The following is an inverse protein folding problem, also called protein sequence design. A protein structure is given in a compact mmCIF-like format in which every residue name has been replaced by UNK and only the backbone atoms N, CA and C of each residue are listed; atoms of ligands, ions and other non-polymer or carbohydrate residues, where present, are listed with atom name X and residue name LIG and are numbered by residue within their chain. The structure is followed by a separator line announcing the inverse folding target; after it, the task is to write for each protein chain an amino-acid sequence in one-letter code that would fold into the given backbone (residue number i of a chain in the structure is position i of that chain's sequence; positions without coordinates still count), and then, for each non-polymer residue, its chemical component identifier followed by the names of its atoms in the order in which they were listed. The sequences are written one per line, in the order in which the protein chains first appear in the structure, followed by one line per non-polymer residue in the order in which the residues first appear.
data_IF_227201908954
#
_entry.id   IF_227201908954
#
_cell.length_a   1.000
_cell.length_b   1.000
_cell.length_c   1.000
_cell.angle_alpha   90.00
_cell.angle_beta   90.00
_cell.angle_gamma   90.00
#
_symmetry.space_group_name_H-M   'P 1'
#
loop_
_entity.id
_entity.type
_entity.pdbx_description
1 polymer ?
#
# COMPACT_ATOMS: atom_id res chain seq x y z
N UNK A 1 -17.72 -8.87 -11.62
CA UNK A 1 -17.30 -7.00 -11.78
C UNK A 1 -16.48 -6.73 -10.59
N UNK A 2 -15.39 -7.25 -9.65
CA UNK A 2 -15.11 -6.90 -8.92
C UNK A 2 -14.22 -5.43 -8.83
N UNK A 3 -13.98 -4.87 -9.69
CA UNK A 3 -13.32 -3.73 -9.90
C UNK A 3 -14.12 -2.69 -10.00
N UNK A 4 -15.76 -2.56 -10.14
CA UNK A 4 -16.28 -1.25 -10.57
C UNK A 4 -17.10 -0.36 -9.08
N UNK A 5 -16.79 -1.78 -8.39
CA UNK A 5 -17.13 -0.40 -7.28
C UNK A 5 -15.96 0.31 -6.39
N UNK A 6 -14.73 -0.59 -6.77
CA UNK A 6 -13.49 0.30 -6.27
C UNK A 6 -12.99 1.49 -7.07
N UNK A 7 -13.02 2.82 -5.71
CA UNK A 7 -12.39 4.06 -6.38
C UNK A 7 -10.99 4.13 -7.27
N UNK A 8 -10.27 3.62 -6.41
CA UNK A 8 -8.88 3.42 -7.18
C UNK A 8 -9.00 2.15 -8.05
N UNK A 9 -9.57 2.47 -8.66
CA UNK A 9 -9.58 1.76 -10.27
C UNK A 9 -9.14 1.69 -11.55
N UNK A 10 -7.69 1.36 -12.23
CA UNK A 10 -6.92 1.04 -13.13
C UNK A 10 -7.68 0.55 -14.10
N UNK A 11 -7.03 0.77 -15.66
CA UNK A 11 -7.84 -0.32 -16.59
C UNK A 11 -6.37 -0.01 -17.23
N UNK A 12 -6.32 -0.94 -17.69
CA UNK A 12 -4.98 -1.21 -19.14
C UNK A 12 -5.14 -2.31 -19.94
N UNK A 13 -4.95 -1.63 -21.29
CA UNK A 13 -5.50 -2.20 -22.12
C UNK A 13 -3.92 -2.29 -23.44
N UNK A 14 -4.26 -3.92 -23.15
CA UNK A 14 -3.35 -4.42 -24.14
C UNK A 14 -2.59 -4.67 -25.56
N UNK A 15 -1.56 -4.26 -26.28
CA UNK A 15 -1.85 -4.28 -27.48
C UNK A 15 -2.02 -5.16 -28.67
N UNK A 16 -2.79 -4.99 -29.55
CA UNK A 16 -3.35 -5.94 -30.71
C UNK A 16 -1.73 -7.06 -30.81
N UNK A 17 -1.90 -9.04 -30.51
CA UNK A 17 -1.15 -9.04 -30.90
C UNK A 17 0.03 -9.09 -29.59
N UNK A 18 -0.02 -8.84 -28.63
CA UNK A 18 0.53 -8.47 -27.83
C UNK A 18 0.39 -10.01 -26.90
N UNK A 19 1.28 -10.52 -26.31
CA UNK A 19 0.89 -12.46 -25.25
C UNK A 19 0.71 -11.43 -23.70
N UNK A 20 1.27 -10.54 -23.58
CA UNK A 20 1.83 -10.24 -22.53
C UNK A 20 1.82 -8.83 -21.79
N UNK A 21 1.14 -7.99 -20.56
CA UNK A 21 0.77 -6.96 -19.93
C UNK A 21 1.16 -6.73 -18.76
N UNK A 22 2.19 -5.71 -18.52
CA UNK A 22 2.44 -5.66 -17.28
C UNK A 22 1.87 -4.85 -16.09
N UNK A 23 1.75 -5.09 -15.19
CA UNK A 23 0.95 -4.25 -14.24
C UNK A 23 1.55 -4.45 -12.72
N UNK A 24 0.89 -2.89 -12.05
CA UNK A 24 1.43 -3.08 -10.55
C UNK A 24 0.26 -2.67 -9.92
N UNK A 25 0.20 -4.21 -8.80
CA UNK A 25 -1.10 -4.14 -7.92
C UNK A 25 -0.12 -3.28 -6.69
N UNK A 26 -1.34 -2.65 -6.32
CA UNK A 26 -1.56 -1.46 -4.84
C UNK A 26 -2.49 -2.21 -3.97
N UNK A 27 -2.60 -2.34 -2.83
CA UNK A 27 -3.51 -2.34 -2.20
C UNK A 27 -4.42 -1.69 -2.22
N UNK A 28 -5.27 -1.77 -1.97
CA UNK A 28 -6.74 -0.69 -2.05
C UNK A 28 -7.24 -0.49 -3.53
N UNK A 29 -6.13 -0.92 -4.36
CA UNK A 29 -6.43 -0.37 -6.01
C UNK A 29 -7.29 -2.05 -6.86
N UNK A 30 -7.54 -1.47 -7.77
CA UNK A 30 -7.94 -2.88 -8.50
C UNK A 30 -7.80 -2.73 -10.08
N UNK A 31 -7.24 -3.69 -10.69
CA UNK A 31 -7.12 -3.29 -12.21
C UNK A 31 -7.66 -4.31 -13.07
N UNK A 32 -8.15 -3.21 -13.96
CA UNK A 32 -8.54 -4.14 -14.89
C UNK A 32 -8.39 -3.90 -16.47
N UNK A 33 -8.10 -5.78 -16.45
CA UNK A 33 -7.04 -5.85 -18.07
C UNK A 33 -8.14 -6.17 -19.36
N UNK A 34 -7.60 -5.26 -20.80
CA UNK A 34 -8.10 -5.85 -21.38
C UNK A 34 -7.45 -6.09 -22.73
N UNK A 35 -7.82 -7.57 -23.77
CA UNK A 35 -6.93 -7.35 -24.39
C UNK A 35 -7.74 -8.25 -25.91
N UNK A 36 -7.23 -7.69 -26.94
CA UNK A 36 -8.07 -8.03 -28.06
C UNK A 36 -7.88 -9.53 -28.09
N UNK A 37 -9.55 -10.07 -28.22
CA UNK A 37 -9.85 -11.60 -28.48
C UNK A 37 -9.85 -12.32 -27.05
N UNK A 38 -9.23 -11.67 -25.79
CA UNK A 38 -9.13 -11.81 -24.71
C UNK A 38 -10.51 -11.81 -23.44
N UNK A 39 -10.42 -12.68 -22.46
CA UNK A 39 -11.28 -12.06 -21.64
C UNK A 39 -10.70 -10.98 -20.68
N UNK A 40 -11.88 -10.18 -20.46
CA UNK A 40 -11.44 -8.72 -19.66
C UNK A 40 -11.47 -9.14 -17.98
N UNK A 41 -10.09 -9.26 -17.24
CA UNK A 41 -9.95 -9.58 -16.13
C UNK A 41 -9.98 -8.45 -14.95
N UNK A 42 -10.59 -8.73 -13.60
CA UNK A 42 -10.02 -7.69 -12.46
C UNK A 42 -9.44 -8.42 -11.47
N UNK A 43 -8.11 -7.40 -11.55
CA UNK A 43 -7.23 -8.37 -10.67
C UNK A 43 -6.99 -7.61 -9.16
N UNK A 44 -6.56 -8.02 -8.01
CA UNK A 44 -6.57 -7.25 -6.96
C UNK A 44 -5.42 -7.95 -6.17
N UNK A 45 -4.66 -7.28 -5.39
CA UNK A 45 -4.08 -7.42 -4.57
C UNK A 45 -4.67 -7.45 -3.13
N UNK A 46 -5.10 -8.62 -3.20
CA UNK A 46 -6.02 -9.10 -1.36
C UNK A 46 -4.88 -8.88 -0.44
N UNK A 47 -3.87 -9.41 -0.54
CA UNK A 47 -2.92 -9.75 1.09
C UNK A 47 -1.87 -9.95 0.72
N UNK A 48 -0.75 -9.35 1.32
CA UNK A 48 0.41 -9.50 1.73
C UNK A 48 1.06 -9.78 3.01
N UNK A 49 1.47 -11.02 3.13
CA UNK A 49 1.10 -11.75 4.54
C UNK A 49 3.00 -12.27 4.90
N UNK A 50 3.34 -11.73 6.22
CA UNK A 50 5.02 -11.74 6.52
C UNK A 50 4.35 -12.92 7.94
N UNK A 51 5.70 -13.33 7.74
CA UNK A 51 5.84 -14.99 8.27
C UNK A 51 6.91 -14.81 9.22
N UNK A 52 7.63 -15.28 10.37
CA UNK A 52 9.04 -15.42 10.71
C UNK A 52 9.63 -13.93 10.80
N UNK A 53 8.69 -12.95 12.09
CA UNK A 53 9.35 -11.63 12.30
C UNK A 53 10.24 -12.00 13.15
N UNK A 54 11.58 -11.56 13.01
CA UNK A 54 12.60 -11.42 13.86
C UNK A 54 12.70 -9.99 14.63
N UNK A 55 12.66 -9.73 16.09
CA UNK A 55 12.66 -8.88 16.83
C UNK A 55 13.91 -7.87 16.78
N UNK A 56 14.19 -7.20 16.15
CA UNK A 56 15.59 -5.97 16.50
C UNK A 56 16.01 -5.58 17.57
N UNK A 57 14.85 -4.76 18.26
CA UNK A 57 14.53 -3.99 19.18
C UNK A 57 13.81 -3.94 19.98
N UNK A 58 13.78 -3.83 21.23
CA UNK A 58 12.86 -3.12 22.02
C UNK A 58 12.98 -1.91 22.73
N UNK A 59 12.16 -1.23 22.49
CA UNK A 59 12.15 -0.17 23.37
C UNK A 59 11.24 0.12 24.92
N UNK A 60 11.67 0.69 25.81
CA UNK A 60 10.63 0.70 27.26
C UNK A 60 9.98 1.84 27.19
N UNK A 61 8.72 2.10 27.45
CA UNK A 61 7.13 3.36 27.19
C UNK A 61 7.28 2.98 28.52
N UNK A 62 7.07 2.31 29.88
CA UNK A 62 6.59 2.16 30.90
C UNK A 62 7.86 1.89 32.09
N UNK A 63 8.47 2.72 32.56
CA UNK A 63 9.71 1.84 33.63
C UNK A 63 8.87 2.34 35.19
N UNK A 64 9.78 1.30 36.02
CA UNK A 64 9.37 1.21 37.19
C UNK A 64 10.53 1.88 37.96
N UNK A 65 11.23 1.96 38.85
CA UNK A 65 12.07 2.35 39.79
C UNK A 65 12.04 1.80 41.29
N UNK A 66 12.86 0.83 41.72
CA UNK A 66 12.74 0.26 43.03
C UNK A 66 14.43 0.32 43.66
N UNK A 67 14.37 0.03 45.11
CA UNK A 67 16.16 -0.03 46.06
C UNK A 67 16.61 1.31 45.66
N UNK A 68 16.00 2.17 45.70
CA UNK A 68 17.03 3.72 45.76
C UNK A 68 17.52 3.69 47.27
N UNK A 69 18.67 4.03 46.28
CA UNK A 69 19.79 3.71 47.57
C UNK A 69 20.81 4.97 47.42
N UNK A 70 21.20 5.64 48.11
CA UNK A 70 21.94 6.80 48.40
C UNK A 70 23.35 6.62 49.02
N UNK A 71 24.73 7.82 48.30
CA UNK A 71 26.11 7.51 49.04
C UNK A 71 26.07 9.29 48.85
N UNK A 72 26.55 9.66 50.23
CA UNK A 72 27.30 10.81 50.21
C UNK A 72 28.66 11.32 51.29
N UNK A 73 29.06 11.77 50.33
CA UNK A 73 30.62 12.05 51.08
C UNK A 73 30.99 13.57 51.55
N UNK A 74 31.46 14.07 52.89
CA UNK A 74 31.77 15.49 53.17
C UNK A 74 33.07 16.07 52.23
N UNK A 75 32.85 17.06 51.67
CA UNK A 75 33.91 17.87 51.06
C UNK A 75 34.98 17.86 51.10
N UNK A 76 36.23 17.50 50.23
CA UNK A 76 37.00 16.84 50.19
C UNK A 76 37.58 15.99 50.72
N UNK A 77 36.41 14.67 50.68
CA UNK A 77 36.62 13.16 50.98
C UNK A 77 36.25 12.39 49.69
N UNK A 78 36.68 12.80 48.43
CA UNK A 78 36.71 12.63 47.10
C UNK A 78 35.20 12.27 46.54
N UNK A 79 34.82 11.30 45.32
CA UNK A 79 33.21 11.11 45.19
C UNK A 79 32.50 10.09 45.94
N UNK A 80 31.66 10.52 45.74
CA UNK A 80 30.51 9.23 46.88
C UNK A 80 30.52 7.96 45.64
N UNK A 81 30.42 6.48 46.40
CA UNK A 81 30.82 5.73 45.28
C UNK A 81 29.38 4.59 45.93
N UNK A 82 28.48 4.32 45.40
CA UNK A 82 28.22 2.87 45.45
C UNK A 82 28.31 1.28 44.47
N UNK A 83 28.11 0.26 45.52
CA UNK A 83 28.57 -0.57 44.64
C UNK A 83 27.36 -1.00 43.20
N UNK A 84 25.99 -0.77 43.53
CA UNK A 84 25.13 -0.66 42.84
C UNK A 84 25.49 0.03 41.33
N UNK A 85 26.42 0.85 41.25
CA UNK A 85 26.94 1.43 39.72
C UNK A 85 27.41 0.80 38.89
N UNK A 86 28.44 -0.76 39.59
CA UNK A 86 28.65 -1.97 38.54
C UNK A 86 27.20 -2.38 37.89
N UNK A 87 26.35 -2.18 38.48
CA UNK A 87 24.99 -3.11 38.16
C UNK A 87 23.82 -2.39 36.79
N UNK A 88 24.38 -3.38 35.63
CA UNK A 88 23.73 -3.06 34.14
C UNK A 88 21.83 -2.86 34.47
N UNK A 89 21.78 -3.05 36.02
CA UNK A 89 20.10 -2.60 36.16
C UNK A 89 19.55 -1.54 36.71
N UNK A 90 20.71 -1.40 37.39
CA UNK A 90 20.81 -0.07 38.33
C UNK A 90 21.05 1.56 37.27
N UNK A 91 20.30 2.66 37.26
CA UNK A 91 20.35 3.82 36.86
C UNK A 91 21.05 4.71 37.69
N UNK A 92 21.87 5.48 38.02
CA UNK A 92 22.64 6.20 39.02
C UNK A 92 23.07 7.62 38.48
N UNK A 93 22.94 8.54 39.28
CA UNK A 93 23.25 10.08 39.26
C UNK A 93 24.62 10.12 40.44
N UNK A 94 25.21 11.02 39.75
CA UNK A 94 26.80 11.76 40.46
C UNK A 94 25.75 13.40 40.36
N UNK A 95 26.22 14.05 41.88
CA UNK A 95 25.82 15.17 41.82
C UNK A 95 26.60 15.86 43.09
N UNK A 96 26.63 17.22 43.23
CA UNK A 96 26.93 17.84 44.46
C UNK A 96 25.74 18.48 45.35
N UNK A 97 25.98 18.46 46.72
CA UNK A 97 24.94 18.96 48.07
C UNK A 97 25.82 19.75 48.98
N UNK A 98 25.30 21.00 49.53
CA UNK A 98 25.96 21.45 50.15
C UNK A 98 25.91 20.86 51.62
N UNK A 99 27.42 20.32 52.37
CA UNK A 99 27.92 19.73 53.62
C UNK A 99 28.00 20.76 54.53
N UNK A 100 27.70 20.26 55.81
CA UNK A 100 28.36 21.27 56.75
C UNK A 100 27.83 20.79 57.88
N UNK A 101 28.03 21.62 59.28
CA UNK A 101 28.03 20.84 60.81
C UNK A 101 26.39 20.27 60.91
N UNK A 102 25.30 21.24 60.07
CA UNK A 102 24.48 20.41 60.34
C UNK A 102 23.27 19.36 59.59
N UNK A 103 24.44 18.76 58.73
CA UNK A 103 24.31 17.43 58.28
C UNK A 103 25.35 16.64 58.33
N UNK A 104 26.53 16.63 59.48
CA UNK A 104 26.94 15.95 59.81
C UNK A 104 28.94 15.98 59.13
N UNK A 105 28.96 16.90 58.30
CA UNK A 105 30.45 17.02 57.95
C UNK A 105 31.09 18.29 58.87
N UNK A 106 32.12 18.11 58.98
CA UNK A 106 33.02 19.32 59.54
C UNK A 106 33.66 20.60 58.59
N UNK A 107 33.40 20.00 57.49
CA UNK A 107 33.70 21.61 56.34
C UNK A 107 32.73 21.79 55.88
N UNK A 108 32.35 23.26 55.55
CA UNK A 108 31.41 23.48 54.96
C UNK A 108 31.61 23.59 53.34
N UNK A 109 30.60 23.56 52.34
CA UNK A 109 31.14 23.19 51.38
C UNK A 109 30.28 22.39 50.28
N UNK A 110 30.83 21.88 48.61
CA UNK A 110 29.69 20.61 48.47
C UNK A 110 30.56 19.70 48.64
N UNK A 111 29.69 18.24 49.01
CA UNK A 111 30.31 17.47 48.93
C UNK A 111 29.39 16.48 48.21
N UNK A 112 30.24 15.29 47.40
CA UNK A 112 29.63 14.59 46.66
C UNK A 112 28.49 13.17 47.11
N UNK A 113 27.60 13.62 45.91
CA UNK A 113 26.47 12.90 46.36
C UNK A 113 25.73 11.84 45.41
N UNK A 114 25.70 10.56 45.27
CA UNK A 114 25.15 9.39 44.19
C UNK A 114 23.85 9.09 44.43
N UNK A 115 23.19 8.59 43.58
CA UNK A 115 22.00 8.17 43.99
C UNK A 115 21.78 6.95 42.96
N UNK A 116 21.41 5.72 43.54
CA UNK A 116 21.41 4.40 42.60
C UNK A 116 19.99 4.31 42.52
N UNK A 117 19.01 3.89 41.48
CA UNK A 117 17.77 2.87 41.48
C UNK A 117 17.58 1.95 40.61
N UNK A 118 16.46 0.88 40.78
CA UNK A 118 16.62 -0.30 40.21
C UNK A 118 15.64 0.17 38.85
N UNK A 119 16.12 0.18 37.85
CA UNK A 119 15.00 0.50 36.72
C UNK A 119 14.42 -1.22 36.46
N UNK A 120 13.34 -1.16 35.91
CA UNK A 120 12.42 -2.34 35.39
C UNK A 120 11.27 -1.77 34.49
N UNK A 121 11.50 -2.21 32.96
CA UNK A 121 10.27 -2.12 32.18
C UNK A 121 8.92 -2.74 32.53
N UNK A 122 7.78 -2.00 32.42
CA UNK A 122 6.45 -2.78 32.58
C UNK A 122 6.13 -3.01 31.30
N UNK A 123 6.07 -2.07 30.50
CA UNK A 123 5.52 -1.94 29.03
C UNK A 123 6.85 -1.99 28.09
N UNK A 124 6.79 -2.94 26.96
CA UNK A 124 7.63 -2.41 26.50
C UNK A 124 7.30 -2.55 25.24
N UNK A 125 7.77 -2.02 23.34
CA UNK A 125 7.18 -2.20 22.19
C UNK A 125 8.53 -2.92 21.64
N UNK A 126 7.56 -3.65 20.83
CA UNK A 126 9.01 -4.37 20.24
C UNK A 126 9.25 -3.63 18.35
N UNK A 127 10.44 -3.63 18.05
CA UNK A 127 10.73 -3.01 16.57
C UNK A 127 11.01 -4.80 15.70
N UNK A 128 10.39 -5.20 15.14
CA UNK A 128 10.27 -6.20 14.14
C UNK A 128 10.91 -6.03 12.83
N UNK A 129 11.52 -6.39 12.14
CA UNK A 129 12.04 -6.76 10.82
C UNK A 129 11.33 -7.98 9.72
N UNK A 130 11.03 -7.29 9.01
CA UNK A 130 10.25 -8.47 7.54
C UNK A 130 11.20 -8.32 6.58
N UNK A 131 11.55 -9.52 6.94
CA UNK A 131 12.24 -10.20 5.37
C UNK A 131 11.85 -10.77 4.05
N UNK A 132 12.17 -10.36 2.80
CA UNK A 132 11.27 -10.67 1.65
C UNK A 132 10.88 -12.05 1.41
N UNK A 133 11.93 -13.03 1.86
CA UNK A 133 11.94 -14.28 1.56
C UNK A 133 10.53 -14.72 2.19
N UNK A 134 10.26 -14.16 3.49
CA UNK A 134 9.12 -14.72 4.28
C UNK A 134 8.08 -13.89 4.22
N UNK A 135 8.14 -13.23 2.63
CA UNK A 135 5.97 -12.78 2.28
C UNK A 135 5.80 -13.49 1.57
N UNK A 136 4.52 -13.20 1.33
CA UNK A 136 3.48 -14.38 0.53
C UNK A 136 2.15 -13.10 0.09
N UNK A 137 2.21 -13.13 -1.37
CA UNK A 137 1.04 -12.28 -1.70
C UNK A 137 0.11 -12.57 -1.91
N UNK A 138 -1.02 -12.52 -1.98
CA UNK A 138 -2.51 -13.13 -2.10
C UNK A 138 -3.17 -12.62 -3.00
N UNK A 139 -2.80 -12.77 -4.75
CA UNK A 139 -3.72 -11.77 -5.44
C UNK A 139 -4.98 -13.12 -6.18
N UNK A 140 -5.97 -11.83 -6.08
CA UNK A 140 -7.24 -12.24 -6.40
C UNK A 140 -8.05 -11.87 -7.98
N UNK A 141 -7.61 -13.34 -8.77
CA UNK A 141 -8.12 -12.82 -10.27
C UNK A 141 -9.68 -13.04 -10.80
N UNK A 142 -10.09 -12.06 -11.07
CA UNK A 142 -12.01 -12.70 -11.47
C UNK A 142 -12.14 -12.39 -13.33
N UNK A 143 -12.60 -13.16 -13.61
CA UNK A 143 -13.09 -13.08 -15.03
C UNK A 143 -14.59 -11.89 -14.94
N UNK A 144 -14.17 -10.37 -15.47
CA UNK A 144 -14.94 -9.59 -15.74
C UNK A 144 -16.19 -9.97 -16.70
N UNK A 145 -17.09 -11.03 -16.14
CA UNK A 145 -17.95 -11.77 -17.24
C UNK A 145 -19.50 -11.06 -16.72
N UNK A 146 -20.51 -10.69 -17.53
CA UNK A 146 -21.75 -10.34 -17.37
C UNK A 146 -22.54 -11.83 -16.72
N UNK A 147 -22.34 -12.99 -16.37
CA UNK A 147 -22.95 -13.45 -15.58
C UNK A 147 -23.48 -13.25 -14.21
N UNK A 148 -24.37 -13.14 -13.84
CA UNK A 148 -25.14 -12.67 -13.36
C UNK A 148 -24.88 -13.32 -11.27
N UNK A 149 -24.42 -14.44 -11.63
CA UNK A 149 -24.01 -15.53 -10.56
C UNK A 149 -22.71 -15.44 -9.95
N UNK A 150 -22.09 -14.47 -10.98
CA UNK A 150 -20.47 -13.77 -10.26
C UNK A 150 -20.63 -12.48 -10.03
N UNK A 151 -21.82 -11.83 -10.09
CA UNK A 151 -21.18 -10.23 -10.38
C UNK A 151 -22.06 -9.69 -8.56
N UNK A 152 -22.48 -11.07 -7.70
CA UNK A 152 -22.67 -10.67 -6.02
C UNK A 152 -21.62 -11.45 -5.40
N UNK A 153 -20.85 -12.08 -6.04
CA UNK A 153 -19.91 -12.93 -4.80
C UNK A 153 -18.71 -12.66 -4.88
N UNK A 154 -18.11 -11.42 -3.78
CA UNK A 154 -16.92 -10.98 -3.76
C UNK A 154 -15.63 -12.42 -4.06
N UNK A 155 -16.41 -13.39 -3.65
CA UNK A 155 -15.66 -14.56 -2.67
C UNK A 155 -15.43 -15.88 -4.32
N UNK A 156 -15.69 -15.55 -5.14
CA UNK A 156 -15.79 -16.38 -6.33
C UNK A 156 -14.34 -15.87 -7.19
N UNK A 157 -13.28 -14.94 -6.74
CA UNK A 157 -12.31 -14.67 -7.54
C UNK A 157 -11.41 -16.33 -7.59
N UNK A 158 -10.65 -16.55 -8.36
CA UNK A 158 -9.44 -17.27 -8.43
C UNK A 158 -8.15 -16.73 -7.42
N UNK A 159 -7.57 -17.39 -6.70
CA UNK A 159 -6.43 -17.08 -5.84
C UNK A 159 -5.12 -17.31 -5.98
N UNK A 160 -4.01 -16.49 -6.48
CA UNK A 160 -2.90 -16.99 -6.61
C UNK A 160 -2.24 -16.51 -5.29
N UNK A 161 -1.30 -17.27 -5.30
CA UNK A 161 -0.03 -16.85 -3.88
C UNK A 161 1.49 -16.74 -4.62
N UNK A 162 1.92 -15.87 -4.16
CA UNK A 162 3.16 -15.38 -4.89
C UNK A 162 4.20 -15.32 -3.88
N UNK A 163 4.91 -15.90 -3.41
CA UNK A 163 6.33 -15.84 -2.84
C UNK A 163 7.26 -15.53 -3.50
N UNK A 164 8.89 -15.29 -3.09
CA UNK A 164 10.16 -14.58 -3.78
C UNK A 164 10.36 -16.19 -4.07
N UNK A 165 9.91 -17.77 -3.51
CA UNK A 165 10.50 -18.76 -3.74
C UNK A 165 9.58 -19.43 -5.19
N UNK A 166 8.14 -19.07 -5.17
CA UNK A 166 7.21 -19.13 -6.33
C UNK A 166 7.02 -17.61 -6.94
N UNK A 167 7.53 -17.15 -7.66
CA UNK A 167 7.46 -15.74 -8.56
C UNK A 167 6.46 -16.17 -9.54
N UNK A 168 6.28 -17.06 -10.29
CA UNK A 168 5.90 -17.18 -11.68
C UNK A 168 4.71 -18.86 -11.20
N UNK A 169 3.29 -18.21 -11.27
CA UNK A 169 2.13 -18.93 -10.84
C UNK A 169 1.64 -18.73 -12.25
N UNK A 170 0.43 -20.17 -12.41
CA UNK A 170 -0.24 -20.05 -13.27
C UNK A 170 -1.64 -20.44 -12.55
N UNK A 171 -2.52 -19.38 -12.61
CA UNK A 171 -3.93 -19.62 -12.26
C UNK A 171 -5.10 -19.55 -13.13
N UNK A 172 -5.72 -21.07 -12.67
CA UNK A 172 -6.12 -21.65 -13.50
C UNK A 172 -7.87 -20.78 -13.97
N UNK A 173 -8.52 -20.14 -14.55
CA UNK A 173 -9.70 -19.86 -14.88
C UNK A 173 -10.37 -20.85 -15.60
N UNK A 174 -11.41 -21.13 -14.62
CA UNK A 174 -12.78 -22.16 -15.14
C UNK A 174 -13.39 -21.45 -16.52
N UNK A 175 -13.14 -22.19 -17.45
CA UNK A 175 -13.88 -22.28 -18.57
C UNK A 175 -13.62 -21.27 -19.82
N UNK A 176 -11.76 -20.44 -18.80
CA UNK A 176 -11.40 -19.43 -19.91
C UNK A 176 -9.93 -20.22 -20.19
N UNK A 177 -9.59 -20.83 -19.02
CA UNK A 177 -7.99 -21.10 -19.68
C UNK A 177 -7.24 -20.60 -18.62
N UNK A 178 -6.08 -20.43 -18.60
CA UNK A 178 -4.98 -19.88 -17.97
C UNK A 178 -4.34 -18.81 -17.62
N UNK A 179 -3.95 -18.21 -16.86
CA UNK A 179 -3.26 -17.42 -16.85
C UNK A 179 -2.16 -17.03 -16.17
N UNK A 180 -0.98 -16.67 -17.10
CA UNK A 180 0.32 -16.76 -16.38
C UNK A 180 0.79 -15.66 -15.41
N UNK A 181 1.17 -16.23 -14.34
CA UNK A 181 1.33 -14.35 -13.51
C UNK A 181 2.90 -14.71 -13.14
N UNK A 182 3.88 -13.47 -13.36
CA UNK A 182 5.10 -13.31 -13.52
C UNK A 182 5.60 -12.43 -12.44
N UNK A 183 5.62 -12.63 -11.28
CA UNK A 183 5.68 -11.40 -10.67
C UNK A 183 7.31 -11.08 -10.20
N UNK A 184 7.37 -9.74 -9.27
CA UNK A 184 8.99 -9.79 -8.99
C UNK A 184 8.63 -9.34 -7.36
N UNK A 185 8.36 -9.95 -6.75
CA UNK A 185 7.87 -9.76 -5.21
C UNK A 185 9.11 -9.31 -3.69
N UNK A 186 9.96 -9.10 -4.71
CA UNK A 186 11.40 -8.40 -3.96
C UNK A 186 11.36 -6.88 -4.46
N UNK A 187 10.40 -6.36 -5.49
CA UNK A 187 10.84 -4.98 -5.48
C UNK A 187 9.84 -4.32 -5.02
N UNK A 188 8.51 -4.65 -4.20
CA UNK A 188 7.64 -3.97 -3.78
C UNK A 188 8.46 -2.53 -2.64
N UNK A 189 7.50 -2.69 -1.39
CA UNK A 189 8.14 -2.21 -0.22
C UNK A 189 9.45 -2.44 0.09
N UNK A 190 10.18 -1.77 0.17
CA UNK A 190 11.42 -1.09 0.85
C UNK A 190 11.74 -1.70 2.26
N UNK A 191 11.56 -3.18 2.63
CA UNK A 191 11.32 -3.32 4.03
C UNK A 191 12.83 -3.37 4.62
N UNK A 192 14.14 -2.73 4.18
CA UNK A 192 15.91 -2.66 4.54
C UNK A 192 14.97 -1.00 5.49
N UNK A 193 14.42 -0.09 5.30
CA UNK A 193 14.18 0.76 5.29
C UNK A 193 12.79 0.86 6.74
N UNK A 194 12.33 -0.16 6.07
CA UNK A 194 10.58 -0.34 7.32
C UNK A 194 11.02 -0.94 8.51
N UNK A 195 10.27 -0.97 9.24
CA UNK A 195 10.35 -1.97 10.55
C UNK A 195 8.62 -2.11 10.98
N UNK A 196 8.53 -2.82 11.73
CA UNK A 196 6.95 -3.53 11.95
C UNK A 196 7.03 -3.06 13.85
N UNK A 197 6.59 -1.82 14.47
CA UNK A 197 6.48 -1.46 15.39
C UNK A 197 5.08 -1.96 16.07
N UNK A 198 5.12 -3.18 16.87
CA UNK A 198 4.14 -3.77 17.83
C UNK A 198 3.79 -3.25 19.06
N UNK A 199 2.60 -2.67 19.71
CA UNK A 199 2.78 -2.23 20.77
C UNK A 199 1.05 -2.66 21.21
N UNK A 200 1.48 -3.69 22.18
CA UNK A 200 -0.05 -4.32 22.68
C UNK A 200 0.17 -5.65 21.66
N UNK A 201 -1.85 -5.37 21.47
CA UNK A 201 -2.21 -6.03 20.44
C UNK A 201 -2.01 -5.87 18.97
N UNK A 202 -1.52 -4.35 18.70
CA UNK A 202 -1.36 -3.59 17.39
C UNK A 202 -0.24 -3.77 17.00
N UNK A 203 -0.41 -3.28 15.76
CA UNK A 203 1.09 -3.18 15.08
C UNK A 203 1.21 -2.01 13.89
N UNK A 204 2.31 -1.48 13.50
CA UNK A 204 2.42 -0.23 12.54
C UNK A 204 3.27 -0.26 11.80
N UNK A 205 3.46 0.31 10.13
CA UNK A 205 4.84 -0.04 9.79
C UNK A 205 5.55 1.45 10.13
N UNK A 206 6.78 1.40 10.48
CA UNK A 206 7.17 2.69 10.35
C UNK A 206 8.98 2.76 10.17
N UNK A 207 9.17 4.05 9.86
CA UNK A 207 10.95 3.58 9.29
C UNK A 207 11.47 3.41 9.95
N UNK A 208 12.80 2.63 9.88
CA UNK A 208 13.57 1.92 11.37
C UNK A 208 14.28 3.33 11.55
N UNK A 209 14.72 4.11 10.67
CA UNK A 209 15.59 5.63 11.43
C UNK A 209 14.46 6.38 12.12
N UNK A 210 13.33 6.40 12.04
CA UNK A 210 12.57 6.70 13.04
C UNK A 210 12.40 6.11 14.27
N UNK A 211 12.38 5.08 14.16
CA UNK A 211 12.32 3.93 15.39
C UNK A 211 13.33 4.03 16.33
N UNK A 212 14.32 4.04 15.85
CA UNK A 212 16.10 3.99 16.36
C UNK A 212 16.26 5.53 17.02
N UNK A 213 15.50 6.50 16.93
CA UNK A 213 15.78 8.04 16.98
C UNK A 213 14.48 8.41 18.26
N UNK A 214 14.17 7.35 18.36
CA UNK A 214 12.64 7.19 19.70
C UNK A 214 13.88 7.53 20.92
N UNK A 215 13.29 8.65 21.65
CA UNK A 215 13.93 8.76 22.65
C UNK A 215 13.98 7.99 24.00
N UNK A 216 13.39 6.76 24.07
CA UNK A 216 13.44 5.59 24.92
C UNK A 216 14.62 4.29 25.43
N UNK A 217 14.52 4.07 26.50
CA UNK A 217 15.22 3.06 26.67
C UNK A 217 15.41 2.06 25.67
N UNK A 218 16.47 1.16 25.67
CA UNK A 218 16.38 0.17 24.49
C UNK A 218 16.97 -1.27 24.67
N UNK A 219 17.18 -2.11 24.12
CA UNK A 219 17.59 -3.31 24.11
C UNK A 219 17.44 -4.04 22.90
N UNK A 220 18.47 -4.76 22.97
CA UNK A 220 18.40 -5.62 21.53
C UNK A 220 16.96 -6.81 21.76
N UNK A 221 16.96 -6.75 20.49
CA UNK A 221 15.49 -8.10 20.36
C UNK A 221 16.26 -9.52 20.50
N UNK A 222 17.39 -10.39 20.85
CA UNK A 222 17.96 -11.09 21.16
C UNK A 222 17.86 -11.81 22.40
N UNK A 223 17.52 -10.64 23.35
CA UNK A 223 17.34 -11.33 25.09
C UNK A 223 16.20 -11.26 25.02
N UNK A 224 16.75 -12.53 26.14
CA UNK A 224 15.08 -13.81 26.87
C UNK A 224 14.32 -12.92 27.93
N UNK A 225 14.51 -12.93 28.79
CA UNK A 225 14.20 -13.45 30.15
C UNK A 225 14.28 -11.87 31.48
N UNK A 226 15.61 -11.30 31.47
CA UNK A 226 15.98 -10.48 32.45
C UNK A 226 16.92 -9.03 30.97
N UNK A 227 16.23 -8.45 30.36
CA UNK A 227 16.52 -7.23 29.70
C UNK A 227 17.61 -6.01 30.29
N UNK A 228 18.54 -6.19 29.96
CA UNK A 228 19.39 -5.25 30.41
C UNK A 228 19.34 -3.85 29.45
N UNK A 229 18.73 -2.63 29.94
CA UNK A 229 17.95 -1.67 29.05
C UNK A 229 19.75 -0.49 29.09
N UNK A 230 18.90 -0.14 28.08
CA UNK A 230 20.24 0.85 27.93
C UNK A 230 19.08 2.53 27.11
N UNK A 231 20.39 3.11 28.25
CA UNK A 231 20.13 4.81 28.17
C UNK A 231 18.72 4.59 29.20
N UNK A 232 19.00 4.32 30.41
CA UNK A 232 17.56 4.39 30.86
C UNK A 232 17.15 5.49 31.62
N UNK A 233 17.85 6.38 31.68
CA UNK A 233 18.14 7.53 32.04
C UNK A 233 17.25 8.56 31.25
N UNK A 234 16.71 8.30 30.47
CA UNK A 234 15.29 8.87 28.91
C UNK A 234 13.89 8.66 29.89
N UNK A 235 14.32 7.60 30.95
CA UNK A 235 12.62 7.78 31.58
C UNK A 235 12.83 7.89 33.03
N UNK A 236 14.00 8.14 33.56
CA UNK A 236 13.87 8.54 34.84
C UNK A 236 14.78 9.52 35.10
N UNK A 237 13.96 10.70 36.04
CA UNK A 237 14.69 11.59 36.36
C UNK A 237 15.12 12.42 37.65
N UNK A 238 16.43 12.68 37.68
CA UNK A 238 16.55 12.94 39.23
C UNK A 238 16.66 14.69 39.56
N UNK A 239 15.55 14.64 40.38
CA UNK A 239 15.26 16.17 40.84
C UNK A 239 16.14 16.26 41.36
N UNK A 240 16.86 17.79 41.68
CA UNK A 240 17.67 18.55 42.36
C UNK A 240 17.80 18.14 43.98
N UNK A 241 19.03 17.88 44.66
CA UNK A 241 19.42 17.49 46.05
C UNK A 241 19.08 18.50 46.53
N UNK A 242 19.02 18.31 48.07
CA UNK A 242 18.59 19.03 49.12
C UNK A 242 18.77 18.45 50.31
N UNK A 243 19.85 18.91 50.90
CA UNK A 243 20.75 17.89 52.10
C UNK A 243 21.38 16.85 51.45
N UNK A 244 20.95 15.37 52.19
CA UNK A 244 21.66 14.33 51.92
C UNK A 244 20.58 13.80 50.77
N UNK A 245 19.58 14.14 50.29
CA UNK A 245 18.31 13.24 49.33
C UNK A 245 18.46 13.90 47.96
N UNK A 246 18.52 12.81 47.10
CA UNK A 246 18.29 12.79 45.67
C UNK A 246 16.88 12.39 45.37
N UNK A 247 16.06 13.01 45.06
CA UNK A 247 14.55 12.23 44.80
C UNK A 247 14.72 11.91 43.34
N UNK A 248 14.58 10.58 43.02
CA UNK A 248 14.60 9.55 41.85
C UNK A 248 12.80 9.56 41.46
N UNK A 249 12.25 10.17 40.22
CA UNK A 249 11.16 9.76 39.74
C UNK A 249 11.50 9.09 38.44
N UNK A 250 10.22 8.51 37.71
CA UNK A 250 9.77 7.95 36.78
C UNK A 250 9.03 8.56 35.61
N UNK A 251 9.54 8.59 34.61
CA UNK A 251 8.33 9.37 34.10
C UNK A 251 7.20 8.11 33.25
N UNK A 252 5.32 8.77 33.41
CA UNK A 252 4.80 8.28 33.29
C UNK A 252 5.01 7.22 31.83
N UNK A 253 3.64 6.41 31.65
CA UNK A 253 3.70 5.64 30.47
C UNK A 253 3.63 6.95 29.30
N UNK A 254 4.83 6.40 28.69
CA UNK A 254 4.40 6.77 27.06
C UNK A 254 3.54 6.16 26.35
N UNK A 255 2.84 5.50 26.52
CA UNK A 255 1.88 4.80 25.28
C UNK A 255 0.99 5.66 24.46
N UNK A 256 0.20 6.87 25.17
CA UNK A 256 -0.23 8.26 24.61
C UNK A 256 0.70 8.81 23.42
N UNK A 257 1.48 8.88 24.34
CA UNK A 257 2.38 9.80 23.40
C UNK A 257 3.09 8.95 22.27
N UNK A 258 3.17 7.99 22.45
CA UNK A 258 3.56 6.79 21.18
C UNK A 258 1.91 6.93 20.12
N UNK A 259 0.89 6.28 20.49
CA UNK A 259 -0.09 6.82 19.94
C UNK A 259 -0.13 8.00 18.81
N UNK A 260 0.18 9.29 19.87
CA UNK A 260 0.28 10.74 18.93
C UNK A 260 1.69 10.33 17.97
N UNK A 261 2.67 9.89 17.92
CA UNK A 261 3.79 10.04 17.30
C UNK A 261 3.35 9.44 15.63
N UNK A 262 2.78 7.90 15.79
CA UNK A 262 2.07 6.66 14.88
C UNK A 262 0.89 7.17 13.87
N UNK A 263 0.60 8.80 14.54
CA UNK A 263 -0.89 9.18 13.72
C UNK A 263 -0.41 9.60 12.04
N UNK A 264 -1.53 8.93 11.56
CA UNK A 264 -0.72 8.52 10.03
C UNK A 264 0.21 7.44 9.21
N UNK A 265 0.46 6.85 10.21
CA UNK A 265 1.83 5.57 10.01
C UNK A 265 0.51 4.72 9.66
N UNK A 266 0.96 3.40 8.79
CA UNK A 266 -0.38 2.21 8.11
C UNK A 266 -0.07 1.27 9.25
N UNK A 267 -1.55 1.22 10.14
CA UNK A 267 -1.78 -0.09 10.75
C UNK A 267 -1.70 -1.16 10.53
N UNK A 268 -1.34 -2.27 11.11
CA UNK A 268 -1.15 -3.57 10.27
C UNK A 268 -2.01 -4.27 11.29
N UNK A 269 -3.30 -5.41 10.82
CA UNK A 269 -3.85 -6.72 11.40
C UNK A 269 -2.94 -7.34 11.68
N UNK A 270 -2.66 -8.02 12.92
CA UNK A 270 -2.24 -9.21 13.65
C UNK A 270 -2.68 -10.08 13.82
N UNK A 271 -4.37 -9.96 13.88
CA UNK A 271 -5.07 -11.41 14.29
C UNK A 271 -4.64 -12.68 12.88
N UNK A 272 -4.35 -13.69 12.87
CA UNK A 272 -4.56 -14.55 11.77
C UNK A 272 -3.32 -14.35 11.27
N UNK A 273 -2.36 -14.01 11.46
CA UNK A 273 -1.34 -13.48 10.72
C UNK A 273 -0.72 -12.36 10.56
N UNK A 274 0.45 -11.88 10.22
CA UNK A 274 0.71 -10.27 9.66
C UNK A 274 0.60 -10.13 8.82
N UNK A 275 -0.54 -9.26 8.60
CA UNK A 275 -1.18 -8.91 6.99
C UNK A 275 -0.72 -7.25 7.16
N UNK A 276 0.20 -6.99 5.99
CA UNK A 276 0.91 -5.90 5.60
C UNK A 276 -0.16 -5.17 4.26
N UNK A 277 -1.05 -4.06 4.87
CA UNK A 277 -1.76 -3.56 3.28
C UNK A 277 -0.85 -1.72 2.77
N UNK A 278 0.40 -2.39 2.93
CA UNK A 278 1.43 -0.97 1.86
C UNK A 278 2.26 -2.08 1.07
N UNK A 279 2.87 -1.43 0.18
CA UNK A 279 3.69 -2.00 -0.90
C UNK A 279 2.84 -2.40 -2.15
N UNK A 280 3.65 -2.59 -3.25
CA UNK A 280 3.63 -3.15 -4.43
C UNK A 280 3.96 -4.32 -5.04
N UNK A 281 3.00 -4.83 -6.03
CA UNK A 281 3.41 -5.97 -6.23
C UNK A 281 3.23 -5.89 -8.31
N UNK A 282 4.85 -5.85 -8.42
CA UNK A 282 4.96 -5.91 -10.31
C UNK A 282 4.30 -7.31 -10.72
N UNK A 283 3.35 -7.17 -11.61
CA UNK A 283 3.65 -8.51 -12.50
C UNK A 283 3.36 -8.39 -13.98
N UNK A 284 3.84 -9.88 -14.39
CA UNK A 284 3.62 -9.75 -15.79
C UNK A 284 2.82 -10.66 -16.02
N UNK A 285 1.30 -10.42 -16.78
CA UNK A 285 0.30 -11.63 -16.76
C UNK A 285 0.51 -11.72 -18.13
N UNK A 286 0.62 -13.55 -18.48
CA UNK A 286 1.00 -13.69 -19.77
C UNK A 286 -0.34 -14.33 -20.05
N UNK A 287 -1.29 -14.10 -21.30
CA UNK A 287 -2.83 -13.87 -21.71
C UNK A 287 -2.84 -14.83 -22.93
N UNK A 288 -1.70 -15.96 -23.05
CA UNK A 288 -1.66 -16.52 -24.57
C UNK A 288 -2.34 -17.62 -24.55
N UNK A 289 -2.19 -18.15 -23.09
CA UNK A 289 -2.94 -19.56 -22.72
C UNK A 289 -4.47 -19.24 -22.39
N UNK A 290 -5.39 -18.22 -22.40
CA UNK A 290 -6.54 -17.64 -22.43
C UNK A 290 -7.38 -17.48 -23.49
N UNK A 291 -8.60 -18.02 -23.28
CA UNK A 291 -9.65 -18.28 -24.65
C UNK A 291 -10.95 -17.30 -24.43
N UNK A 292 -11.73 -16.73 -24.88
CA UNK A 292 -13.15 -16.28 -24.96
C UNK A 292 -14.37 -17.03 -25.02
N UNK A 293 -14.81 -17.65 -23.80
CA UNK A 293 -16.36 -18.23 -24.14
C UNK A 293 -16.65 -17.53 -25.01
N UNK A 294 -17.42 -18.78 -25.75
CA UNK A 294 -18.25 -18.34 -26.70
C UNK A 294 -18.23 -17.19 -27.83
N UNK A 295 -17.27 -17.56 -28.45
CA UNK A 295 -16.45 -17.26 -29.75
C UNK A 295 -17.07 -17.42 -30.88
N UNK A 296 -17.70 -18.65 -30.70
CA UNK A 296 -18.18 -19.39 -31.57
C UNK A 296 -19.66 -19.23 -32.03
N UNK A 297 -20.30 -18.90 -31.36
CA UNK A 297 -21.71 -18.39 -30.54
C UNK A 297 -22.16 -17.30 -31.69
N UNK A 298 -23.17 -18.14 -32.55
CA UNK A 298 -24.08 -16.95 -33.41
C UNK A 298 -24.50 -16.05 -32.70
N UNK A 299 -24.72 -14.41 -33.40
CA UNK A 299 -25.54 -13.70 -32.61
C UNK A 299 -26.99 -13.72 -32.43
N UNK A 300 -27.12 -13.22 -31.32
CA UNK A 300 -28.61 -13.03 -30.32
C UNK A 300 -29.62 -12.70 -31.46
N UNK A 301 -30.35 -13.33 -31.68
CA UNK A 301 -31.81 -12.82 -33.37
C UNK A 301 -33.03 -11.95 -32.91
N UNK A 302 -33.10 -12.30 -31.53
CA UNK A 302 -34.01 -11.70 -30.53
C UNK A 302 -34.03 -10.19 -29.82
N UNK A 303 -34.70 -9.50 -29.27
CA UNK A 303 -34.90 -8.54 -28.29
C UNK A 303 -34.55 -8.44 -26.93
N UNK A 304 -33.89 -7.82 -26.22
CA UNK A 304 -33.28 -7.21 -25.22
C UNK A 304 -34.30 -6.60 -24.36
N UNK A 305 -34.44 -7.01 -23.34
CA UNK A 305 -35.22 -5.60 -22.62
C UNK A 305 -34.46 -5.36 -21.14
N UNK A 306 -34.50 -4.06 -20.91
CA UNK A 306 -33.01 -3.04 -20.04
C UNK A 306 -33.86 -3.82 -18.45
N UNK A 307 -33.36 -3.79 -17.70
CA UNK A 307 -33.93 -5.05 -15.68
C UNK A 307 -33.95 -4.00 -15.23
N UNK A 308 -32.45 -3.31 -14.87
CA UNK A 308 -32.21 -1.70 -14.30
C UNK A 308 -32.13 -0.76 -15.35
N UNK A 309 -32.65 0.58 -14.58
CA UNK A 309 -32.08 1.59 -14.82
C UNK A 309 -30.41 1.83 -15.23
N UNK A 310 -29.69 2.36 -16.55
CA UNK A 310 -28.16 2.60 -16.61
C UNK A 310 -27.89 3.65 -15.56
N UNK A 311 -26.51 2.75 -14.56
CA UNK A 311 -25.66 3.42 -14.10
C UNK A 311 -24.66 4.13 -14.19
N UNK A 312 -24.14 4.96 -13.91
CA UNK A 312 -22.81 5.51 -14.20
C UNK A 312 -21.80 5.21 -12.97
N UNK A 313 -20.58 4.58 -13.62
CA UNK A 313 -19.52 4.05 -12.51
C UNK A 313 -18.34 5.87 -12.27
N UNK A 314 -17.90 5.88 -11.33
CA UNK A 314 -16.80 6.87 -10.39
C UNK A 314 -16.18 7.09 -12.15
N UNK A 315 -15.62 5.93 -12.34
CA UNK A 315 -14.58 5.33 -14.03
C UNK A 315 -14.87 5.93 -15.34
N UNK A 316 -16.26 6.54 -15.01
CA UNK A 316 -16.63 7.27 -16.88
C UNK A 316 -17.35 6.52 -17.37
N UNK A 317 -17.65 4.61 -16.84
CA UNK A 317 -18.21 3.69 -17.52
C UNK A 317 -19.44 3.33 -17.30
N UNK A 318 -20.17 2.76 -17.88
CA UNK A 318 -22.03 2.44 -17.48
C UNK A 318 -22.05 1.06 -17.25
N UNK A 319 -22.91 0.89 -16.43
CA UNK A 319 -23.52 -0.86 -16.03
C UNK A 319 -25.07 -0.93 -16.63
N UNK A 320 -25.23 -1.96 -17.32
CA UNK A 320 -26.96 -2.04 -18.02
C UNK A 320 -26.77 -3.19 -18.33
N UNK A 321 -27.88 -3.55 -17.29
CA UNK A 321 -28.44 -5.11 -17.20
C UNK A 321 -29.81 -5.62 -18.17
N UNK A 322 -29.69 -6.42 -18.86
CA UNK A 322 -30.56 -6.59 -20.18
C UNK A 322 -30.94 -8.17 -19.66
N UNK A 323 -31.89 -8.33 -20.13
CA UNK A 323 -32.60 -9.98 -20.05
C UNK A 323 -32.79 -9.84 -22.27
N UNK A 324 -32.31 -11.41 -22.07
CA UNK A 324 -32.77 -11.68 -23.78
C UNK A 324 -33.97 -12.59 -23.63
N UNK A 325 -34.66 -12.16 -24.88
CA UNK A 325 -36.31 -12.44 -24.56
C UNK A 325 -36.55 -13.70 -26.03
N UNK A 326 -35.25 -13.92 -26.42
CA UNK A 326 -35.25 -15.32 -27.59
C UNK A 326 -34.78 -15.82 -26.94
N UNK A 327 -35.29 -17.39 -27.52
CA UNK A 327 -34.85 -18.55 -27.07
C UNK A 327 -33.50 -19.72 -27.84
N UNK A 328 -32.79 -18.62 -28.58
CA UNK A 328 -31.72 -19.27 -29.43
C UNK A 328 -30.45 -18.97 -28.34
N UNK A 329 -30.49 -19.04 -26.99
CA UNK A 329 -29.61 -19.02 -26.22
C UNK A 329 -28.78 -20.73 -26.25
N UNK A 330 -27.77 -20.52 -26.09
CA UNK A 330 -26.28 -19.63 -25.96
C UNK A 330 -26.45 -18.71 -26.93
N UNK A 331 -26.08 -17.59 -26.96
CA UNK A 331 -25.59 -16.73 -28.08
C UNK A 331 -24.91 -15.33 -27.63
N UNK A 332 -23.84 -14.35 -28.81
CA UNK A 332 -23.25 -13.53 -28.67
C UNK A 332 -24.29 -12.37 -28.41
N UNK A 333 -23.90 -11.60 -27.68
CA UNK A 333 -24.90 -10.25 -27.78
C UNK A 333 -24.36 -9.25 -28.60
N UNK A 334 -25.19 -8.54 -29.32
CA UNK A 334 -24.40 -7.67 -30.41
C UNK A 334 -24.95 -6.01 -29.66
N UNK A 335 -23.47 -5.57 -29.71
CA UNK A 335 -23.37 -4.45 -28.93
C UNK A 335 -23.22 -3.43 -29.75
N UNK A 336 -23.23 -2.12 -30.58
CA UNK A 336 -23.03 -1.22 -31.00
C UNK A 336 -23.33 0.48 -30.17
N UNK A 337 -22.19 0.95 -30.79
CA UNK A 337 -22.81 2.48 -30.14
C UNK A 337 -23.12 3.41 -31.44
N UNK A 338 -23.94 4.65 -31.66
CA UNK A 338 -23.93 5.35 -31.96
C UNK A 338 -23.72 6.88 -31.59
N UNK A 339 -23.53 8.03 -32.79
CA UNK A 339 -23.17 9.07 -31.96
C UNK A 339 -25.17 9.85 -32.07
N UNK A 340 -25.10 10.86 -31.51
CA UNK A 340 -26.30 11.83 -31.68
C UNK A 340 -27.02 11.82 -33.38
N UNK A 341 -26.32 11.54 -34.07
CA UNK A 341 -26.70 11.59 -35.66
C UNK A 341 -27.01 10.52 -36.16
N UNK A 342 -26.52 9.13 -35.33
CA UNK A 342 -27.05 8.03 -36.19
C UNK A 342 -25.51 7.11 -36.79
N UNK A 343 -24.44 8.19 -36.72
CA UNK A 343 -23.44 7.28 -37.03
C UNK A 343 -22.28 6.38 -36.00
N UNK A 344 -22.00 5.41 -36.46
CA UNK A 344 -20.96 4.56 -35.74
C UNK A 344 -19.87 5.66 -34.75
N UNK A 345 -19.79 5.30 -33.75
CA UNK A 345 -18.94 5.94 -32.62
C UNK A 345 -18.15 4.93 -31.65
N UNK A 346 -16.84 5.61 -31.56
CA UNK A 346 -15.83 4.44 -30.73
C UNK A 346 -16.27 4.60 -29.30
N UNK A 347 -17.29 4.05 -28.83
CA UNK A 347 -17.75 3.59 -27.36
C UNK A 347 -16.58 2.06 -27.44
N UNK A 348 -16.49 2.16 -26.12
CA UNK A 348 -15.53 0.80 -25.54
C UNK A 348 -16.59 0.14 -24.90
N UNK A 349 -16.17 -1.37 -25.36
CA UNK A 349 -16.84 -2.55 -24.45
C UNK A 349 -15.94 -3.02 -23.61
N UNK A 350 -16.03 -2.84 -21.80
CA UNK A 350 -15.08 -3.18 -20.68
C UNK A 350 -15.48 -4.96 -20.72
N UNK A 351 -16.93 -5.60 -20.69
CA UNK A 351 -16.95 -6.36 -21.03
C UNK A 351 -16.92 -7.38 -21.94
N UNK A 352 -15.84 -7.91 -22.31
CA UNK A 352 -15.78 -8.84 -23.67
C UNK A 352 -16.47 -9.75 -23.88
N UNK A 353 -16.83 -9.78 -25.33
CA UNK A 353 -17.74 -10.85 -25.92
C UNK A 353 -18.81 -11.20 -24.59
N UNK A 354 -20.00 -10.35 -24.84
CA UNK A 354 -20.87 -10.85 -23.73
C UNK A 354 -21.99 -11.82 -23.80
N UNK A 355 -22.28 -12.93 -23.61
CA UNK A 355 -22.84 -14.03 -24.29
C UNK A 355 -24.05 -13.63 -23.20
N UNK A 356 -25.44 -14.41 -23.69
CA UNK A 356 -26.63 -14.87 -23.14
C UNK A 356 -26.00 -16.66 -23.22
N UNK A 357 -26.07 -17.17 -21.57
CA UNK A 357 -26.47 -18.55 -21.69
C UNK A 357 -27.53 -19.17 -21.20
N UNK A 358 -28.50 -18.67 -20.65
CA UNK A 358 -29.62 -19.14 -20.52
C UNK A 358 -30.70 -17.80 -21.00
N UNK A 359 -31.90 -18.19 -21.28
CA UNK A 359 -33.05 -17.61 -21.64
C UNK A 359 -33.62 -17.03 -19.93
N UNK A 360 -33.78 -15.98 -20.35
CA UNK A 360 -34.46 -14.93 -18.67
C UNK A 360 -33.45 -14.60 -17.65
N UNK A 361 -31.98 -15.47 -17.90
CA UNK A 361 -31.09 -14.56 -16.74
C UNK A 361 -30.37 -13.22 -17.30
N UNK A 362 -30.44 -12.53 -16.66
CA UNK A 362 -30.35 -10.81 -16.45
C UNK A 362 -28.59 -11.00 -16.76
N UNK A 363 -28.03 -9.97 -17.71
CA UNK A 363 -26.59 -10.31 -18.63
C UNK A 363 -26.20 -8.64 -17.91
N UNK A 364 -25.05 -8.40 -17.52
CA UNK A 364 -24.20 -7.32 -16.80
C UNK A 364 -23.60 -7.10 -18.09
N UNK A 365 -23.59 -5.96 -18.33
CA UNK A 365 -22.63 -4.93 -19.34
C UNK A 365 -22.11 -4.07 -18.86
N UNK A 366 -20.57 -3.72 -18.65
CA UNK A 366 -19.83 -2.69 -18.38
C UNK A 366 -19.60 -2.25 -20.05
N UNK A 367 -19.50 -0.97 -20.34
CA UNK A 367 -19.31 0.04 -21.25
C UNK A 367 -18.91 1.37 -21.58
N UNK A 368 -17.81 1.68 -21.79
CA UNK A 368 -17.69 2.95 -21.83
C UNK A 368 -18.08 4.27 -23.65
N UNK A 369 -19.34 4.48 -23.44
CA UNK A 369 -20.09 5.78 -23.89
C UNK A 369 -18.69 6.35 -24.22
N UNK A 370 -19.35 7.23 -25.79
CA UNK A 370 -18.37 8.20 -26.06
C UNK A 370 -18.56 9.54 -25.52
N UNK A 371 -18.11 10.86 -25.13
CA UNK A 371 -18.33 11.88 -24.52
C UNK A 371 -19.43 12.55 -25.29
N UNK A 372 -20.46 13.12 -24.91
CA UNK A 372 -21.77 13.41 -25.56
C UNK A 372 -22.71 12.97 -25.16
N UNK A 373 -23.65 13.13 -26.66
CA UNK A 373 -25.04 12.83 -26.87
C UNK A 373 -24.63 11.08 -27.30
N UNK A 374 -25.38 10.13 -26.98
CA UNK A 374 -24.75 8.23 -27.40
C UNK A 374 -25.78 8.25 -27.57
N UNK A 375 -26.39 6.97 -28.56
CA UNK A 375 -27.33 6.07 -28.40
C UNK A 375 -26.14 4.67 -28.09
N UNK A 376 -26.89 3.70 -26.96
CA UNK A 376 -25.76 2.62 -27.14
C UNK A 376 -27.25 2.08 -27.27
N UNK A 377 -26.71 0.29 -28.59
CA UNK A 377 -27.38 -0.36 -29.97
C UNK A 377 -27.20 -1.77 -28.74
N UNK A 378 -28.19 -2.56 -28.16
CA UNK A 378 -27.90 -4.05 -28.10
C UNK A 378 -29.22 -4.55 -28.64
N UNK A 379 -28.88 -5.69 -29.55
CA UNK A 379 -29.60 -6.36 -30.64
C UNK A 379 -29.09 -6.07 -32.14
N UNK A 380 -30.10 -6.76 -32.75
CA UNK A 380 -29.91 -6.54 -34.08
C UNK A 380 -31.49 -5.88 -35.17
N UNK A 381 -30.76 -4.87 -35.74
CA UNK A 381 -32.15 -4.45 -36.35
C UNK A 381 -33.09 -3.53 -35.76
N UNK A 382 -34.42 -3.58 -36.02
CA UNK A 382 -35.19 -2.87 -35.51
C UNK A 382 -35.81 -3.24 -34.13
N UNK A 383 -35.58 -4.29 -33.77
CA UNK A 383 -35.59 -5.18 -32.65
C UNK A 383 -34.40 -4.93 -31.63
N UNK A 384 -33.69 -4.01 -31.46
CA UNK A 384 -32.52 -3.42 -31.35
C UNK A 384 -33.36 -2.85 -29.87
N UNK A 385 -32.77 -3.20 -28.41
CA UNK A 385 -32.84 -2.10 -27.62
C UNK A 385 -31.59 -0.71 -28.24
N UNK A 386 -32.18 0.58 -27.82
CA UNK A 386 -31.94 1.73 -27.46
C UNK A 386 -31.88 2.32 -26.45
N UNK A 387 -30.39 2.64 -25.76
CA UNK A 387 -30.20 3.89 -25.02
C UNK A 387 -29.47 4.96 -25.01
N UNK A 388 -30.04 5.81 -24.88
CA UNK A 388 -29.94 7.14 -25.15
C UNK A 388 -28.80 7.86 -23.95
N UNK A 389 -27.93 7.74 -23.93
CA UNK A 389 -26.79 8.03 -22.68
C UNK A 389 -25.89 9.84 -22.90
N UNK A 390 -25.74 10.27 -21.91
CA UNK A 390 -24.99 12.04 -22.43
C UNK A 390 -24.09 11.60 -21.11
N UNK A 391 -22.85 11.94 -21.38
CA UNK A 391 -21.49 11.26 -20.82
C UNK A 391 -20.76 12.90 -20.72
N UNK A 392 -20.88 13.24 -19.60
CA UNK A 392 -20.48 14.44 -18.71
C UNK A 392 -19.05 14.50 -19.32
N UNK A 393 -18.34 15.66 -19.64
CA UNK A 393 -16.78 15.70 -19.53
C UNK A 393 -16.47 15.91 -21.21
N UNK A 394 -15.13 15.87 -21.44
CA UNK A 394 -13.95 16.02 -22.53
C UNK A 394 -12.89 14.73 -22.25
N UNK A 395 -12.82 14.29 -23.88
CA UNK A 395 -11.48 14.09 -23.98
C UNK A 395 -10.53 14.84 -23.62
N UNK A 396 -10.35 16.04 -23.52
CA UNK A 396 -9.21 16.97 -22.47
C UNK A 396 -9.09 16.59 -21.37
N UNK A 397 -10.45 16.51 -20.60
CA UNK A 397 -10.87 16.54 -19.10
C UNK A 397 -9.87 15.07 -18.97
N UNK A 398 -10.27 13.94 -19.86
CA UNK A 398 -9.82 12.37 -19.41
C UNK A 398 -8.22 12.07 -19.66
N UNK A 399 -7.32 12.89 -20.74
CA UNK A 399 -6.23 13.13 -20.62
C UNK A 399 -5.63 13.64 -19.19
N UNK A 400 -6.44 14.68 -18.95
CA UNK A 400 -6.08 15.52 -17.33
C UNK A 400 -5.78 14.24 -16.42
N UNK A 401 -7.23 14.09 -16.51
CA UNK A 401 -7.42 13.02 -15.23
C UNK A 401 -6.31 11.38 -15.47
N UNK A 402 -5.83 11.18 -16.36
CA UNK A 402 -5.39 10.64 -17.00
C UNK A 402 -3.46 10.74 -16.45
N UNK A 403 -3.60 11.98 -16.90
CA UNK A 403 -1.92 12.55 -16.11
C UNK A 403 -1.52 12.54 -14.83
N UNK A 404 -2.97 13.55 -13.97
CA UNK A 404 -3.15 12.80 -12.62
C UNK A 404 -2.84 11.69 -12.28
N UNK A 405 -3.33 10.78 -12.36
CA UNK A 405 -2.83 9.08 -12.13
C UNK A 405 -1.77 9.12 -11.87
N UNK A 406 -1.25 9.39 -13.34
CA UNK A 406 0.28 9.07 -13.69
C UNK A 406 1.33 9.35 -12.85
N UNK A 407 1.02 10.66 -12.91
CA UNK A 407 1.85 11.75 -11.23
C UNK A 407 1.77 11.36 -10.34
N UNK A 408 1.05 10.25 -9.61
CA UNK A 408 0.52 9.71 -8.38
C UNK A 408 0.99 8.73 -8.11
N UNK A 409 0.98 7.84 -9.75
CA UNK A 409 1.63 6.41 -9.55
C UNK A 409 3.10 6.70 -9.26
N UNK A 410 3.73 7.92 -10.14
CA UNK A 410 4.91 7.99 -9.93
C UNK A 410 5.63 8.53 -8.60
N UNK A 411 4.50 9.26 -7.80
CA UNK A 411 5.23 9.82 -7.25
C UNK A 411 5.22 8.39 -5.39
N UNK A 412 4.26 7.70 -6.07
CA UNK A 412 4.19 6.12 -5.00
C UNK A 412 4.85 5.33 -5.26
N UNK A 413 5.41 5.01 -6.73
CA UNK A 413 6.04 3.72 -7.37
C UNK A 413 7.40 4.25 -7.96
N UNK A 414 7.56 5.17 -7.95
CA UNK A 414 8.86 5.85 -8.41
C UNK A 414 9.33 5.15 -9.77
N UNK A 415 10.51 4.46 -10.13
CA UNK A 415 10.36 3.78 -11.22
C UNK A 415 9.71 2.89 -12.00
N UNK A 416 8.73 2.46 -10.61
CA UNK A 416 7.85 0.61 -11.09
C UNK A 416 6.80 1.47 -11.89
N UNK A 417 6.15 2.93 -11.62
CA UNK A 417 5.41 3.03 -12.38
C UNK A 417 5.36 3.03 -13.85
N UNK A 418 6.48 3.20 -14.63
CA UNK A 418 7.02 2.59 -15.52
C UNK A 418 6.84 1.63 -16.30
N UNK A 419 6.64 0.91 -15.46
CA UNK A 419 6.46 -1.01 -15.77
C UNK A 419 4.73 -0.90 -15.76
N UNK A 420 4.08 0.14 -15.61
CA UNK A 420 2.30 -0.15 -15.13
C UNK A 420 1.81 0.13 -17.05
N UNK A 421 1.01 -1.10 -17.32
CA UNK A 421 0.61 -1.10 -18.69
C UNK A 421 2.04 -1.15 -19.89
N UNK A 422 2.48 -1.38 -19.02
CA UNK A 422 4.00 -2.01 -20.60
C UNK A 422 3.60 -2.95 -21.16
N UNK A 423 3.44 -3.06 -22.31
CA UNK A 423 3.82 -4.66 -23.39
C UNK A 423 5.19 -4.78 -24.21
N UNK A 424 6.12 -4.38 -23.84
CA UNK A 424 7.59 -4.51 -24.27
C UNK A 424 7.72 -3.61 -25.33
N UNK A 425 7.81 -2.64 -25.06
CA UNK A 425 8.35 -1.43 -25.90
C UNK A 425 9.70 -0.85 -25.49
N UNK A 426 10.81 -0.48 -26.59
CA UNK A 426 11.89 -0.21 -26.18
C UNK A 426 11.86 1.72 -25.89
N UNK A 427 10.52 2.41 -26.19
CA UNK A 427 9.96 3.47 -25.86
C UNK A 427 10.19 3.81 -24.17
N UNK A 428 9.63 2.11 -23.63
CA UNK A 428 9.66 2.02 -22.12
C UNK A 428 10.40 2.17 -21.52
N UNK A 429 11.01 1.39 -22.18
CA UNK A 429 12.61 1.35 -21.65
C UNK A 429 14.02 2.58 -21.38
N UNK A 430 13.47 3.46 -22.65
CA UNK A 430 14.37 5.01 -22.61
C UNK A 430 13.41 5.81 -21.47
N UNK A 431 12.49 6.08 -21.57
CA UNK A 431 11.17 6.85 -20.64
C UNK A 431 12.12 6.40 -19.28
N UNK A 432 11.97 5.07 -18.91
CA UNK A 432 12.57 4.86 -17.62
C UNK A 432 14.05 5.41 -17.44
N UNK A 433 14.75 5.45 -18.04
CA UNK A 433 16.31 5.42 -17.61
C UNK A 433 16.16 6.77 -18.39
N UNK A 434 15.83 7.14 -18.87
CA UNK A 434 15.87 8.83 -18.93
C UNK A 434 15.49 9.46 -17.39
N UNK A 435 14.78 9.15 -16.98
CA UNK A 435 13.70 9.59 -15.74
C UNK A 435 14.45 9.17 -14.52
N UNK A 436 15.44 7.55 -14.20
CA UNK A 436 16.57 7.47 -13.56
C UNK A 436 17.44 8.44 -13.39
N UNK A 437 17.99 8.62 -15.03
CA UNK A 437 19.19 9.40 -14.87
C UNK A 437 18.68 11.41 -14.62
N UNK A 438 17.77 11.68 -15.06
CA UNK A 438 17.01 13.10 -14.58
C UNK A 438 16.53 13.00 -13.29
N UNK A 439 16.50 12.03 -12.77
CA UNK A 439 15.78 12.09 -11.69
C UNK A 439 16.99 12.29 -10.12
N UNK A 440 18.20 11.31 -10.58
CA UNK A 440 18.97 11.56 -9.86
C UNK A 440 19.94 13.13 -9.99
N UNK A 441 20.33 13.57 -11.22
CA UNK A 441 20.99 14.96 -11.40
C UNK A 441 19.93 16.08 -11.30
N UNK A 442 18.88 16.45 -11.17
CA UNK A 442 17.86 16.95 -10.28
C UNK A 442 17.93 16.93 -8.82
N UNK A 443 17.83 15.83 -7.96
CA UNK A 443 17.81 15.42 -6.48
C UNK A 443 19.92 16.20 -6.64
N UNK A 444 20.81 15.85 -7.06
CA UNK A 444 22.01 16.00 -6.67
C UNK A 444 22.35 17.62 -7.32
N UNK A 445 21.50 18.39 -8.18
CA UNK A 445 21.48 20.09 -9.07
C UNK A 445 20.92 20.72 -8.03
N UNK A 446 19.82 20.69 -7.53
CA UNK A 446 19.12 21.53 -6.76
C UNK A 446 18.67 21.12 -5.06
N UNK A 447 19.83 20.51 -4.56
CA UNK A 447 19.43 20.31 -3.02
C UNK A 447 20.05 21.42 -2.31
N UNK A 448 20.36 22.42 -3.09
CA UNK A 448 20.38 23.94 -2.30
C UNK A 448 19.21 24.83 -2.37
N UNK A 449 18.63 24.87 -3.53
CA UNK A 449 17.75 25.24 -4.01
C UNK A 449 16.47 25.74 -4.00
N UNK A 450 15.96 26.86 -3.61
CA UNK A 450 14.40 27.57 -3.13
C UNK A 450 13.49 26.34 -3.84
N UNK A 451 12.21 26.04 -3.39
CA UNK A 451 11.56 25.65 -3.56
C UNK A 451 10.38 26.29 -5.28
N UNK A 452 10.76 27.31 -5.24
CA UNK A 452 10.27 28.03 -6.42
C UNK A 452 10.97 27.82 -7.39
N UNK A 453 11.86 27.88 -7.20
CA UNK A 453 12.92 27.64 -8.40
C UNK A 453 12.63 26.44 -8.60
N UNK A 454 12.49 25.38 -8.07
CA UNK A 454 12.29 24.05 -8.30
C UNK A 454 11.07 23.57 -8.76
N UNK A 455 10.12 24.54 -8.51
CA UNK A 455 9.16 23.86 -9.89
C UNK A 455 9.04 25.03 -10.97
N UNK A 456 9.64 26.13 -11.13
CA UNK A 456 9.82 26.43 -12.41
C UNK A 456 10.69 26.11 -13.54
N UNK A 457 11.94 25.25 -12.92
CA UNK A 457 12.96 24.43 -13.10
C UNK A 457 12.10 23.04 -14.02
N UNK A 458 11.43 22.76 -13.57
CA UNK A 458 10.53 21.14 -12.90
C UNK A 458 9.27 21.72 -14.62
N UNK A 459 9.01 22.70 -14.75
CA UNK A 459 7.75 23.01 -15.60
C UNK A 459 8.70 23.26 -16.85
N UNK A 460 9.67 24.41 -16.57
CA UNK A 460 10.49 24.00 -18.42
C UNK A 460 11.05 22.88 -18.64
N UNK A 461 11.40 21.84 -17.58
CA UNK A 461 12.13 20.60 -18.76
C UNK A 461 10.87 19.80 -18.89
N UNK A 462 9.34 19.87 -18.22
CA UNK A 462 8.38 19.28 -18.72
C UNK A 462 8.16 19.99 -20.42
N UNK A 463 8.27 21.44 -20.62
CA UNK A 463 7.60 22.22 -21.18
C UNK A 463 8.62 21.79 -22.63
N UNK A 464 9.92 21.68 -22.74
CA UNK A 464 10.83 21.34 -23.06
C UNK A 464 11.14 19.32 -23.96
N UNK A 465 10.58 18.90 -22.94
CA UNK A 465 10.01 17.42 -22.86
C UNK A 465 9.00 17.28 -24.08
N UNK A 466 7.92 18.43 -23.88
CA UNK A 466 6.56 17.93 -24.46
C UNK A 466 6.93 18.91 -26.27
N UNK A 467 7.61 19.48 -26.25
CA UNK A 467 8.44 20.00 -27.45
C UNK A 467 9.07 19.04 -28.42
N UNK A 468 9.47 18.68 -28.00
CA UNK A 468 10.86 17.13 -28.38
C UNK A 468 10.29 16.60 -28.84
N UNK A 469 8.83 16.27 -28.51
CA UNK A 469 7.92 15.31 -29.23
C UNK A 469 6.79 15.39 -30.27
N UNK A 470 6.89 16.76 -30.79
CA UNK A 470 6.47 17.46 -31.69
C UNK A 470 7.82 17.38 -32.71
#
# INVERSE_FOLDING_TARGET
MRCVGVGNRDFVEGLSGATWVDVVLEHGGCVTTMAKNKPTLDIELQNTEATQLATLRKLCIEGKITNVTTDSRCPTQGEAILPEEQDQNYVCKHTYVDRGWGNGCGLFGKGSLVTCAKFQCLELIEGKVVQHENLKYTVIITVHTGDQHQVGNETQGVTAEITPQASTVEAILPEYGTLGLECSPRTGLDFNEMMLLTMKNKAWMVHRQWFFDLPLPWTSGATTETPTWNKKELLVTFKNAHAKKQEVVVLGSQEGAMHTALTGATEIQTSGGTSIFAGHLKCRLKMDKLELKGMSYAMCSNAFVLKKEVSETQHGTILIKVEYKGEDAPCKIPFSTEDGQGKAHNGRLITANPVVTKKEEPVNIEAEPPFGESNIIIGIGDKALKINWYKKGSSIGKMFEATARGARRMAILGDTAWDFGSVGGVLNSLGKMVHQIFGSAYTALFSGVSWIMKIGIGVLLTWIGLNSKN
#
